data_IF_525642924753
#
_entry.id   IF_525642924753
#
_cell.length_a   1.000
_cell.length_b   1.000
_cell.length_c   1.000
_cell.angle_alpha   90.00
_cell.angle_beta   90.00
_cell.angle_gamma   90.00
#
_symmetry.space_group_name_H-M   'P 1'
#
loop_
_entity.id
_entity.type
_entity.pdbx_description
1 polymer ?
#
# COMPACT_ATOMS: atom_id res chain seq x y z
N UNK A 1 -2.80 26.90 -15.23
CA UNK A 1 -2.47 25.23 -16.16
C UNK A 1 -4.13 23.77 -15.89
N UNK A 2 -4.40 23.68 -16.70
CA UNK A 2 -5.72 23.34 -16.72
C UNK A 2 -5.09 22.09 -15.93
N UNK A 3 -6.20 21.43 -14.91
CA UNK A 3 -6.46 20.32 -13.97
C UNK A 3 -6.74 19.13 -14.45
N UNK A 4 -6.26 17.86 -15.12
CA UNK A 4 -7.19 17.61 -15.99
C UNK A 4 -6.91 15.92 -14.99
N UNK A 5 -8.47 15.68 -14.16
CA UNK A 5 -8.87 14.61 -13.44
C UNK A 5 -8.88 13.27 -14.41
N UNK A 6 -7.62 12.03 -14.20
CA UNK A 6 -8.23 10.82 -15.02
C UNK A 6 -9.16 10.03 -14.49
N UNK A 7 -9.91 9.38 -14.98
CA UNK A 7 -10.69 8.67 -14.49
C UNK A 7 -9.57 7.20 -15.08
N UNK A 8 -9.72 6.46 -14.42
CA UNK A 8 -9.36 5.22 -14.48
C UNK A 8 -10.30 4.13 -14.14
N UNK A 9 -10.94 3.44 -15.23
CA UNK A 9 -12.21 2.56 -15.21
C UNK A 9 -11.29 0.67 -15.36
N UNK A 10 -10.82 0.19 -13.99
CA UNK A 10 -10.15 -0.71 -14.03
C UNK A 10 -11.20 -1.90 -13.73
N UNK A 11 -11.62 -2.82 -14.68
CA UNK A 11 -12.72 -4.07 -14.97
C UNK A 11 -11.76 -5.44 -15.04
N UNK A 12 -11.41 -5.79 -13.74
CA UNK A 12 -10.76 -7.09 -13.49
C UNK A 12 -11.85 -8.16 -13.17
N UNK A 13 -12.54 -8.65 -14.59
CA UNK A 13 -13.22 -10.00 -14.07
C UNK A 13 -11.77 -11.44 -14.43
N UNK A 14 -11.21 -11.79 -13.16
CA UNK A 14 -10.60 -13.03 -12.64
C UNK A 14 -11.21 -13.87 -12.41
N UNK A 15 -11.08 -14.82 -13.78
CA UNK A 15 -11.94 -16.60 -13.31
C UNK A 15 -10.83 -17.46 -12.74
N UNK A 16 -10.36 -17.16 -11.29
CA UNK A 16 -9.59 -18.09 -11.38
C UNK A 16 -9.70 -18.29 -9.37
N UNK A 17 -9.64 -19.71 -8.96
CA UNK A 17 -9.83 -20.41 -7.76
C UNK A 17 -9.05 -19.94 -6.52
N UNK A 18 -8.32 -18.49 -6.81
CA UNK A 18 -7.92 -18.49 -5.63
C UNK A 18 -8.58 -17.43 -5.08
N UNK A 19 -8.30 -16.33 -3.58
CA UNK A 19 -9.50 -15.69 -3.46
C UNK A 19 -8.55 -14.57 -3.74
N UNK A 20 -8.82 -13.71 -4.29
CA UNK A 20 -7.97 -12.30 -4.88
C UNK A 20 -8.26 -11.25 -3.48
N UNK A 21 -7.26 -11.23 -2.87
CA UNK A 21 -7.33 -10.18 -1.63
C UNK A 21 -7.14 -9.17 -2.68
N UNK A 22 -7.61 -8.35 -3.37
CA UNK A 22 -7.76 -7.17 -4.12
C UNK A 22 -7.65 -6.16 -2.44
N UNK A 23 -6.62 -4.91 -2.54
CA UNK A 23 -6.48 -4.78 -1.51
C UNK A 23 -7.59 -4.49 -0.40
N UNK A 24 -7.53 -5.11 0.36
CA UNK A 24 -8.69 -4.90 1.22
C UNK A 24 -8.66 -3.68 2.29
N UNK A 25 -9.83 -2.91 2.28
CA UNK A 25 -9.30 -1.96 3.14
C UNK A 25 -9.54 -2.71 4.40
N UNK A 26 -8.31 -2.73 5.31
CA UNK A 26 -8.32 -3.24 7.25
C UNK A 26 -8.52 -3.97 7.66
N UNK A 27 -9.06 -4.93 6.96
CA UNK A 27 -9.00 -6.13 7.69
C UNK A 27 -8.65 -7.10 7.50
N UNK A 28 -8.09 -7.97 5.55
CA UNK A 28 -7.52 -9.11 6.10
C UNK A 28 -5.88 -8.84 5.51
N UNK A 29 -5.24 -8.41 6.48
CA UNK A 29 -4.18 -9.08 6.82
C UNK A 29 -3.93 -10.11 7.12
N UNK A 30 -2.97 -11.28 6.86
CA UNK A 30 -3.13 -12.96 7.04
C UNK A 30 -3.09 -13.12 8.66
N UNK A 31 -4.46 -13.99 8.57
CA UNK A 31 -5.07 -14.03 10.20
C UNK A 31 -3.73 -15.19 10.32
N UNK A 32 -2.49 -14.55 11.94
CA UNK A 32 -1.33 -15.41 11.62
C UNK A 32 -0.27 -13.88 11.72
N UNK A 33 -0.10 -12.88 11.25
CA UNK A 33 0.74 -11.93 11.66
C UNK A 33 1.18 -10.93 12.73
N UNK A 34 1.58 -11.58 13.77
CA UNK A 34 1.32 -10.75 15.40
C UNK A 34 1.94 -9.57 14.78
N UNK A 35 1.25 -8.48 15.23
CA UNK A 35 1.98 -6.70 15.29
C UNK A 35 3.22 -6.62 16.18
N UNK A 36 4.33 -5.59 15.53
CA UNK A 36 4.83 -5.58 16.32
C UNK A 36 5.31 -5.11 17.83
N UNK A 37 3.67 -5.00 18.20
CA UNK A 37 3.65 -4.52 19.69
C UNK A 37 3.46 -6.11 20.21
N UNK A 38 2.83 -6.78 19.79
CA UNK A 38 2.61 -8.31 20.51
C UNK A 38 3.85 -8.81 20.37
N UNK A 39 4.85 -8.27 19.58
CA UNK A 39 5.71 -9.01 19.45
C UNK A 39 6.58 -8.71 20.61
N UNK A 40 6.73 -7.22 20.71
CA UNK A 40 8.02 -6.44 21.45
C UNK A 40 7.28 -6.59 22.81
N UNK A 41 5.88 -6.63 23.52
CA UNK A 41 5.46 -6.34 24.82
C UNK A 41 5.26 -8.14 25.02
N UNK A 42 4.75 -8.79 24.49
CA UNK A 42 4.21 -10.37 24.30
C UNK A 42 3.54 -10.52 24.79
N UNK A 43 2.05 -8.85 24.31
CA UNK A 43 0.81 -8.89 25.03
C UNK A 43 0.26 -9.15 23.43
N UNK A 44 -0.58 -10.24 23.71
CA UNK A 44 -1.73 -10.47 22.57
C UNK A 44 -2.47 -9.84 22.40
N UNK A 45 -2.81 -9.72 21.23
CA UNK A 45 -3.53 -8.61 20.27
C UNK A 45 -5.24 -8.26 20.91
N UNK A 46 -5.41 -7.41 21.89
CA UNK A 46 -6.79 -6.81 22.61
C UNK A 46 -7.93 -6.43 21.50
N UNK A 47 -7.69 -6.09 20.25
CA UNK A 47 -8.63 -5.51 19.58
C UNK A 47 -8.00 -5.35 18.61
N UNK A 48 -8.85 -5.36 17.58
CA UNK A 48 -8.74 -4.98 15.94
C UNK A 48 -8.91 -3.59 15.44
N UNK A 49 -8.77 -2.22 16.49
CA UNK A 49 -8.77 -1.27 16.50
C UNK A 49 -7.49 -0.03 16.10
N UNK A 50 -6.03 -1.02 16.41
CA UNK A 50 -5.13 -0.33 16.42
C UNK A 50 -4.09 -1.67 16.65
N UNK A 51 -3.19 -1.47 14.89
CA UNK A 51 -2.25 -2.48 14.93
C UNK A 51 -1.07 -1.73 14.20
N UNK A 52 0.05 -1.67 14.91
CA UNK A 52 1.59 -1.30 15.07
C UNK A 52 2.34 -1.86 14.07
N UNK A 53 2.60 -1.79 12.81
CA UNK A 53 3.78 -2.81 12.25
C UNK A 53 5.49 -2.01 11.69
N UNK A 54 6.22 -2.47 12.21
CA UNK A 54 7.28 -1.95 11.52
C UNK A 54 7.80 -2.80 11.01
N UNK A 55 8.24 -2.72 9.13
CA UNK A 55 8.44 -3.30 7.89
C UNK A 55 10.28 -2.87 7.92
N UNK A 56 11.21 -3.29 7.79
CA UNK A 56 12.79 -3.32 7.59
C UNK A 56 13.08 -4.39 6.57
N UNK A 57 13.62 -4.00 5.57
CA UNK A 57 14.66 -4.90 4.45
C UNK A 57 16.05 -4.24 4.34
N UNK A 58 17.04 -4.83 5.06
CA UNK A 58 18.59 -4.49 4.78
C UNK A 58 18.96 -5.36 4.20
N UNK A 59 19.84 -4.60 2.89
CA UNK A 59 21.09 -5.79 2.34
C UNK A 59 22.51 -5.29 2.57
N UNK A 60 23.23 -5.69 2.09
CA UNK A 60 24.42 -5.45 1.42
C UNK A 60 24.73 -6.04 0.30
N UNK A 61 25.19 -4.65 -0.60
CA UNK A 61 25.58 -4.82 -1.62
C UNK A 61 26.53 -4.56 -2.11
N UNK A 62 27.46 -5.49 -3.49
CA UNK A 62 28.73 -5.25 -3.53
C UNK A 62 28.53 -4.83 -5.12
N UNK A 63 29.03 -3.68 -5.72
CA UNK A 63 29.56 -3.23 -6.99
C UNK A 63 30.59 -3.95 -7.79
N UNK A 64 30.76 -4.09 -8.65
CA UNK A 64 31.68 -4.35 -9.78
C UNK A 64 31.51 -3.78 -11.23
N UNK A 65 32.63 -3.30 -11.49
CA UNK A 65 32.90 -2.74 -12.80
C UNK A 65 33.89 -3.14 -13.82
N UNK A 66 34.51 -2.97 -14.97
CA UNK A 66 35.21 -3.39 -15.73
C UNK A 66 36.45 -2.93 -15.27
N UNK A 67 36.82 -2.40 -14.30
CA UNK A 67 37.94 -2.39 -13.66
C UNK A 67 37.99 -3.06 -12.45
N UNK A 68 37.08 -4.14 -12.08
CA UNK A 68 37.35 -4.74 -10.82
C UNK A 68 35.88 -4.15 -9.77
N UNK A 69 36.44 -4.19 -8.45
CA UNK A 69 35.42 -3.80 -6.82
C UNK A 69 35.14 -2.74 -7.23
N UNK A 70 34.15 -1.95 -7.40
CA UNK A 70 34.07 -0.69 -7.04
C UNK A 70 33.36 -0.07 -5.99
N UNK A 71 32.34 -1.00 -5.15
CA UNK A 71 31.81 -0.54 -3.65
C UNK A 71 30.97 -1.33 -2.84
N UNK A 72 31.38 -1.53 -1.74
CA UNK A 72 30.72 -2.59 -0.94
C UNK A 72 29.81 -1.45 0.39
N UNK A 73 28.46 -1.90 0.33
CA UNK A 73 27.53 -0.92 1.14
C UNK A 73 26.13 -1.69 2.15
N UNK A 74 26.21 -1.55 2.85
CA UNK A 74 25.10 -2.21 3.60
C UNK A 74 24.00 -0.91 3.51
N UNK A 75 22.70 -1.16 2.98
CA UNK A 75 21.85 -0.61 2.16
C UNK A 75 20.24 -0.96 3.29
N UNK A 76 19.70 0.43 3.75
CA UNK A 76 18.43 -0.21 4.30
C UNK A 76 17.40 -0.21 3.15
N UNK A 77 16.76 -1.21 2.22
CA UNK A 77 16.20 -1.28 1.00
C UNK A 77 14.69 -0.69 1.54
N UNK A 78 14.15 -0.73 2.42
CA UNK A 78 12.90 -0.25 3.01
C UNK A 78 13.00 -0.73 4.69
N UNK A 79 12.40 1.18 4.87
CA UNK A 79 11.70 0.79 6.40
C UNK A 79 10.62 1.70 6.54
N UNK A 80 9.74 0.78 6.63
CA UNK A 80 8.18 1.58 7.26
C UNK A 80 7.72 0.85 8.81
N UNK A 81 6.85 1.93 8.58
CA UNK A 81 5.92 1.86 9.46
C UNK A 81 4.79 2.11 8.99
N UNK A 82 3.60 1.17 9.43
CA UNK A 82 2.18 1.13 9.59
C UNK A 82 1.57 0.92 10.54
N UNK A 83 0.63 1.51 10.74
CA UNK A 83 -0.51 2.11 11.69
C UNK A 83 -2.18 1.78 10.82
N UNK A 84 -3.08 0.38 11.44
CA UNK A 84 -4.09 0.59 10.81
C UNK A 84 -5.26 -0.82 11.73
N UNK A 85 -6.34 -0.46 11.41
CA UNK A 85 -7.56 -1.33 12.35
C UNK A 85 -8.50 -0.44 11.86
N UNK A 86 -9.90 -1.58 12.32
CA UNK A 86 -11.42 -1.22 12.20
C UNK A 86 -11.59 -0.77 13.40
N UNK A 87 -12.14 0.82 13.53
CA UNK A 87 -12.54 1.89 14.54
C UNK A 87 -14.09 1.14 14.99
N UNK A 88 -14.91 0.83 14.20
CA UNK A 88 -15.89 -0.26 14.44
C UNK A 88 -16.30 -0.98 12.95
N UNK A 89 -17.07 -1.74 12.69
CA UNK A 89 -17.26 -2.75 12.10
C UNK A 89 -17.92 -2.46 10.30
N UNK A 90 -17.90 -0.93 10.23
CA UNK A 90 -18.20 -0.20 9.20
C UNK A 90 -17.03 1.05 8.52
N UNK A 91 -15.88 1.26 9.59
CA UNK A 91 -15.05 2.63 9.49
C UNK A 91 -13.30 1.76 9.67
N UNK A 92 -12.66 1.98 9.24
CA UNK A 92 -11.04 1.38 9.19
C UNK A 92 -10.29 2.70 9.05
N UNK A 93 -9.02 2.35 9.12
CA UNK A 93 -8.07 3.56 9.20
C UNK A 93 -6.76 3.10 8.54
N UNK A 94 -6.14 3.29 7.49
CA UNK A 94 -4.86 2.94 7.28
C UNK A 94 -3.50 4.12 7.44
N UNK A 95 -2.69 3.63 7.58
CA UNK A 95 -1.53 4.93 7.60
C UNK A 95 -0.71 4.31 7.42
N UNK A 96 0.20 4.29 6.05
CA UNK A 96 1.47 4.16 6.12
C UNK A 96 2.60 4.55 5.09
N UNK A 97 3.95 4.81 6.14
CA UNK A 97 4.90 5.49 5.89
C UNK A 97 6.52 5.26 5.48
N UNK A 98 7.18 5.54 4.71
CA UNK A 98 8.70 4.96 4.79
C UNK A 98 9.27 6.47 5.17
N UNK A 99 9.95 5.51 5.82
CA UNK A 99 11.07 6.27 6.96
C UNK A 99 12.39 6.69 6.32
N UNK A 100 12.75 6.17 5.21
CA UNK A 100 13.83 6.35 4.79
C UNK A 100 13.34 6.97 3.00
N UNK A 101 12.86 7.93 2.95
CA UNK A 101 12.24 8.73 2.40
C UNK A 101 11.98 9.85 2.76
N UNK A 102 12.17 11.19 2.16
CA UNK A 102 12.17 12.76 2.27
C UNK A 102 10.51 12.63 2.59
N UNK A 103 10.14 13.83 3.45
CA UNK A 103 9.09 13.91 3.77
C UNK A 103 8.17 15.58 3.26
N UNK A 104 9.15 16.05 2.12
CA UNK A 104 8.14 17.06 1.88
C UNK A 104 7.36 17.08 0.70
N UNK A 105 6.02 17.42 0.84
CA UNK A 105 5.25 17.49 0.10
C UNK A 105 4.65 18.47 -0.30
N UNK A 106 5.15 20.04 -0.44
CA UNK A 106 5.10 21.34 -1.28
C UNK A 106 4.63 21.40 -2.31
N UNK A 107 5.53 20.10 -3.18
CA UNK A 107 5.13 19.68 -4.15
C UNK A 107 4.41 19.38 -5.18
N UNK A 108 3.59 18.43 -4.11
CA UNK A 108 2.42 17.81 -4.27
C UNK A 108 1.19 18.38 -5.14
N UNK A 109 0.38 17.68 -5.61
CA UNK A 109 -0.84 18.30 -5.85
C UNK A 109 -1.61 18.19 -4.39
N UNK A 110 -1.67 17.25 -3.78
CA UNK A 110 -2.24 16.94 -2.50
C UNK A 110 -1.56 17.18 -1.33
N UNK A 111 -0.52 17.86 -1.46
CA UNK A 111 0.28 18.17 -0.35
C UNK A 111 1.04 17.21 0.70
N UNK A 112 0.70 16.22 0.35
CA UNK A 112 0.91 15.11 0.90
C UNK A 112 2.86 13.83 0.35
N UNK A 113 3.53 13.88 1.52
CA UNK A 113 4.67 13.36 1.15
C UNK A 113 4.62 12.42 0.35
N UNK A 114 5.37 11.72 -0.98
CA UNK A 114 5.47 10.71 -1.50
C UNK A 114 6.69 9.40 -0.56
N UNK A 115 7.06 10.13 0.98
CA UNK A 115 7.34 9.22 1.64
C UNK A 115 5.77 8.24 2.51
N UNK A 116 4.83 9.26 2.44
CA UNK A 116 3.32 8.30 2.84
C UNK A 116 2.90 7.46 1.72
N UNK A 117 2.75 6.50 1.77
CA UNK A 117 2.34 5.45 0.79
C UNK A 117 0.54 5.54 1.41
N UNK A 118 0.32 5.48 2.03
CA UNK A 118 -1.03 4.92 2.72
C UNK A 118 -1.35 6.11 4.08
N UNK A 119 -2.58 7.07 3.33
CA UNK A 119 -3.18 7.82 4.55
C UNK A 119 -4.70 7.86 4.25
N UNK A 120 -5.60 7.36 4.56
CA UNK A 120 -6.85 7.26 4.64
C UNK A 120 -8.02 6.59 5.53
N UNK A 121 -9.45 6.63 4.89
CA UNK A 121 -10.31 5.96 5.83
C UNK A 121 -10.82 4.98 4.98
N UNK A 122 -11.34 3.72 5.45
CA UNK A 122 -12.05 2.86 4.46
C UNK A 122 -13.64 3.01 5.30
N UNK A 123 -14.66 2.96 4.33
CA UNK A 123 -15.83 2.81 4.70
C UNK A 123 -16.63 1.56 4.08
N UNK A 124 -17.03 -0.08 5.05
CA UNK A 124 -17.69 -0.79 4.41
C UNK A 124 -19.55 -0.79 4.71
N UNK A 125 -20.28 -0.71 3.19
CA UNK A 125 -21.63 -0.94 3.84
C UNK A 125 -21.86 -2.38 2.70
N UNK A 126 -22.82 -2.67 3.84
CA UNK A 126 -23.56 -4.14 2.90
C UNK A 126 -22.22 -4.79 1.76
N UNK A 127 -22.22 -4.73 0.41
CA UNK A 127 -21.31 -4.94 -0.29
C UNK A 127 -20.69 -4.07 -0.88
N UNK A 128 -20.92 -3.12 -0.62
CA UNK A 128 -19.91 -1.35 -1.27
C UNK A 128 -19.11 -1.41 -0.01
N UNK A 129 -17.50 -1.27 -0.44
CA UNK A 129 -16.61 -0.75 0.27
C UNK A 129 -15.80 0.31 -0.41
N UNK A 130 -15.67 1.56 0.69
CA UNK A 130 -15.24 2.99 -0.09
C UNK A 130 -13.58 3.02 0.76
N UNK A 131 -12.85 3.77 0.22
CA UNK A 131 -11.45 4.10 0.46
C UNK A 131 -11.05 5.58 0.06
N UNK A 132 -10.65 6.49 0.99
CA UNK A 132 -11.09 7.96 0.87
C UNK A 132 -9.36 8.26 1.57
N UNK A 133 -8.44 9.11 0.54
CA UNK A 133 -6.94 8.96 0.88
C UNK A 133 -6.16 8.56 0.02
N UNK A 134 -5.11 8.92 0.15
CA UNK A 134 -4.15 8.18 -0.46
C UNK A 134 -3.82 6.82 -0.61
N UNK A 135 -3.59 6.29 -1.35
CA UNK A 135 -3.84 4.73 -1.73
C UNK A 135 -2.80 4.36 -2.74
N UNK A 136 -2.54 2.88 -2.82
CA UNK A 136 -1.94 2.30 -4.10
C UNK A 136 -2.65 2.24 -5.24
N UNK A 137 -2.65 2.56 -6.43
CA UNK A 137 -2.90 3.03 -7.99
C UNK A 137 -3.69 1.68 -8.22
N UNK A 138 -4.28 1.09 -8.47
CA UNK A 138 -4.94 -0.13 -9.24
C UNK A 138 -4.80 -0.35 -10.17
N UNK A 139 -3.05 -0.34 -10.88
CA UNK A 139 -3.06 -1.01 -12.46
C UNK A 139 -3.11 -2.92 -12.77
N UNK A 140 -3.50 -3.32 -11.77
CA UNK A 140 -3.13 -4.93 -11.75
C UNK A 140 -1.84 -5.22 -11.32
N UNK A 141 -1.64 -6.50 -11.51
CA UNK A 141 -0.20 -7.47 -11.35
C UNK A 141 -0.35 -7.59 -9.87
N UNK A 142 0.60 -9.13 -9.42
CA UNK A 142 0.70 -9.49 -8.83
C UNK A 142 1.58 -9.01 -7.54
N UNK A 143 2.42 -7.91 -8.14
CA UNK A 143 3.69 -7.29 -7.04
C UNK A 143 2.73 -6.55 -6.37
N UNK A 144 0.97 -6.06 -6.67
CA UNK A 144 0.75 -4.65 -5.71
C UNK A 144 -0.23 -5.72 -4.62
N UNK A 145 -0.25 -6.79 -4.78
CA UNK A 145 -1.09 -7.98 -3.82
C UNK A 145 -0.36 -8.33 -3.01
N UNK A 146 0.97 -8.31 -3.00
CA UNK A 146 2.06 -9.26 -2.07
C UNK A 146 2.38 -7.74 -0.76
N UNK A 147 2.38 -8.59 0.13
CA UNK A 147 2.89 -7.73 0.96
C UNK A 147 4.56 -7.19 0.79
N UNK A 148 5.10 -5.84 0.57
CA UNK A 148 6.07 -5.60 0.35
C UNK A 148 7.48 -6.16 1.22
N UNK A 149 7.38 -6.66 2.43
CA UNK A 149 8.12 -7.36 2.79
C UNK A 149 8.60 -8.91 2.30
N UNK A 150 7.69 -9.57 1.69
CA UNK A 150 7.36 -10.38 0.43
C UNK A 150 8.43 -10.51 -0.71
N UNK A 151 8.66 -9.22 -1.22
CA UNK A 151 9.38 -8.65 -2.30
C UNK A 151 10.52 -8.42 -1.97
N UNK A 152 11.40 -9.28 -2.81
CA UNK A 152 13.17 -8.31 -1.96
C UNK A 152 13.12 -7.37 -3.76
N UNK A 153 12.86 -7.54 -4.85
CA UNK A 153 13.11 -6.02 -5.38
C UNK A 153 11.71 -6.02 -6.15
N UNK A 154 11.43 -5.11 -6.45
CA UNK A 154 10.43 -4.22 -7.29
C UNK A 154 11.00 -4.01 -9.00
N UNK A 155 9.78 -4.47 -9.87
CA UNK A 155 10.24 -4.42 -10.80
C UNK A 155 10.17 -3.36 -11.78
N UNK A 156 11.26 -2.99 -12.67
CA UNK A 156 11.43 -1.35 -13.28
C UNK A 156 9.95 -0.66 -13.37
N UNK A 157 9.10 -1.34 -13.89
CA UNK A 157 8.35 -0.66 -14.17
C UNK A 157 7.23 -0.16 -13.16
N UNK A 158 7.35 -0.95 -11.83
CA UNK A 158 6.49 -0.38 -10.85
C UNK A 158 7.75 0.54 -9.73
N UNK A 159 8.88 0.75 -10.34
CA UNK A 159 9.93 1.65 -9.61
C UNK A 159 9.55 3.48 -10.40
N UNK A 160 9.16 2.97 -11.59
CA UNK A 160 9.27 4.17 -12.10
C UNK A 160 7.29 4.91 -12.30
N UNK A 161 7.08 4.13 -11.58
CA UNK A 161 5.26 4.63 -11.56
C UNK A 161 5.29 5.36 -10.64
N UNK A 162 3.81 6.34 -10.53
CA UNK A 162 3.38 6.56 -9.60
C UNK A 162 2.53 5.91 -8.37
N UNK A 163 3.04 4.66 -7.60
CA UNK A 163 2.07 3.63 -7.36
C UNK A 163 0.97 4.05 -5.94
N UNK A 164 1.20 5.83 -5.63
CA UNK A 164 0.14 5.78 -4.46
C UNK A 164 -0.42 6.93 -4.86
N UNK A 165 -1.57 7.36 -4.63
CA UNK A 165 -1.84 8.73 -5.16
C UNK A 165 -3.32 9.04 -4.10
N UNK A 166 -3.83 10.27 -3.75
CA UNK A 166 -4.68 10.63 -3.15
C UNK A 166 -6.23 10.42 -4.10
N UNK A 167 -7.12 9.79 -3.58
CA UNK A 167 -8.34 10.12 -4.17
C UNK A 167 -9.23 8.91 -3.64
N UNK A 168 -10.48 9.01 -4.55
CA UNK A 168 -11.42 8.19 -3.94
C UNK A 168 -11.26 6.60 -4.50
N UNK A 169 -11.36 5.58 -4.07
CA UNK A 169 -11.91 4.23 -4.46
C UNK A 169 -13.21 3.78 -4.17
N UNK A 170 -13.71 2.95 -4.93
CA UNK A 170 -15.19 2.21 -4.71
C UNK A 170 -14.97 1.29 -5.74
N UNK A 171 -15.39 0.10 -4.09
CA UNK A 171 -15.58 -1.70 -4.70
C UNK A 171 -16.89 -2.30 -4.78
N UNK A 172 -16.72 -2.96 -5.39
CA UNK A 172 -18.46 -4.11 -4.92
C UNK A 172 -18.24 -5.38 -5.12
N UNK A 173 -18.30 -5.83 -4.19
CA UNK A 173 -18.33 -7.08 -4.23
C UNK A 173 -19.46 -7.91 -4.56
N UNK A 174 -19.52 -8.64 -5.76
CA UNK A 174 -20.75 -9.30 -6.46
C UNK A 174 -20.66 -10.70 -5.28
N UNK A 175 -19.70 -11.41 -5.40
CA UNK A 175 -19.72 -12.18 -4.54
C UNK A 175 -17.95 -12.43 -3.73
N UNK A 176 -17.80 -13.65 -3.22
CA UNK A 176 -16.74 -13.68 -2.50
C UNK A 176 -15.12 -14.18 -2.79
N UNK A 177 -15.83 -14.11 -4.41
CA UNK A 177 -14.80 -14.11 -5.54
C UNK A 177 -14.20 -13.34 -6.41
N UNK A 178 -15.42 -12.00 -6.64
CA UNK A 178 -15.60 -11.10 -7.44
C UNK A 178 -15.66 -10.15 -7.30
N UNK A 179 -14.97 -9.05 -7.45
CA UNK A 179 -14.97 -7.34 -7.00
C UNK A 179 -14.84 -6.56 -8.23
N UNK A 180 -15.66 -5.69 -8.28
CA UNK A 180 -15.36 -4.73 -9.34
C UNK A 180 -15.11 -3.32 -8.33
N UNK A 181 -14.02 -2.68 -9.15
CA UNK A 181 -13.59 -1.33 -8.56
C UNK A 181 -13.35 -0.40 -9.64
N UNK A 182 -13.51 0.53 -8.86
CA UNK A 182 -13.67 1.94 -9.55
C UNK A 182 -12.47 2.72 -8.67
N UNK A 183 -11.60 3.56 -9.52
CA UNK A 183 -10.80 4.70 -8.69
C UNK A 183 -10.94 5.99 -9.40
N UNK A 184 -10.85 7.46 -8.71
CA UNK A 184 -11.07 8.61 -8.96
C UNK A 184 -9.97 9.20 -8.36
N UNK A 185 -8.58 9.41 -8.75
CA UNK A 185 -7.41 9.69 -8.73
C UNK A 185 -6.61 11.71 -9.22
N UNK A 186 -5.94 12.01 -8.15
CA UNK A 186 -5.02 13.02 -8.23
C UNK A 186 -4.56 12.42 -9.37
N UNK A 187 -4.07 13.32 -10.42
CA UNK A 187 -2.81 13.21 -11.73
C UNK A 187 -2.23 14.55 -11.49
N UNK A 188 -1.36 14.52 -11.53
CA UNK A 188 -0.11 15.13 -11.49
C UNK A 188 0.29 15.03 -12.88
N UNK A 189 0.13 15.60 -13.99
CA UNK A 189 1.16 15.72 -15.42
C UNK A 189 2.59 16.73 -15.12
N UNK A 190 3.64 15.57 -14.86
CA UNK A 190 4.53 16.30 -15.00
C UNK A 190 5.51 17.12 -16.07
#
# INVERSE_FOLDING_TARGET
>A
MKRIMLVCLTALAVSGTYPLYAQSSGSDFMAGDKSLFEEVTGIKKKTDKFNLYLNMHGDFNMKWNDSGFDQGAFEMKQLRIEMKGDINDWLSYRYRQRLNRGNDGSGNIDNVPTSIDWAGVGIKLNKFSFFAGKQCVSYGGIEFDLNPIDIYEYSDMIEHMSNFMTGLNVAYNYNSYQQIQFQVLNLSLI
#
